data_IF_167899468727
#
_entry.id   IF_167899468727
#
_cell.length_a   1.000
_cell.length_b   1.000
_cell.length_c   1.000
_cell.angle_alpha   90.00
_cell.angle_beta   90.00
_cell.angle_gamma   90.00
#
_symmetry.space_group_name_H-M   'P 1'
#
loop_
_entity.id
_entity.type
_entity.pdbx_description
1 polymer ?
#
# COMPACT_ATOMS: atom_id res chain seq x y z
N UNK A 1 -3.97 -32.88 1.84
CA UNK A 1 -4.52 -31.38 2.02
C UNK A 1 -2.86 -31.17 2.92
N UNK A 2 -2.68 -29.95 1.86
CA UNK A 2 -1.22 -29.33 2.36
C UNK A 2 -0.55 -29.09 3.43
N UNK A 3 -1.75 -29.52 4.41
CA UNK A 3 -1.20 -28.94 6.18
C UNK A 3 -1.46 -27.53 6.86
N UNK A 4 -1.87 -26.81 5.86
CA UNK A 4 -1.74 -25.09 5.88
C UNK A 4 -2.73 -25.07 7.31
N UNK A 5 -2.34 -24.44 7.85
CA UNK A 5 -3.13 -23.68 9.16
C UNK A 5 -3.86 -22.28 8.80
N UNK A 6 -5.31 -21.95 8.34
CA UNK A 6 -6.16 -21.30 8.24
C UNK A 6 -5.70 -19.84 9.08
N UNK A 7 -5.42 -18.95 9.22
CA UNK A 7 -5.63 -17.81 9.70
C UNK A 7 -7.02 -17.33 9.17
N UNK A 8 -8.07 -16.81 9.98
CA UNK A 8 -9.01 -15.72 9.66
C UNK A 8 -9.45 -14.52 10.27
N UNK A 9 -9.38 -13.58 9.86
CA UNK A 9 -9.36 -12.03 10.59
C UNK A 9 -11.11 -12.39 10.60
N UNK A 10 -11.58 -11.88 12.30
CA UNK A 10 -12.53 -11.22 12.60
C UNK A 10 -12.85 -10.39 11.13
N UNK A 11 -14.75 -10.34 10.56
CA UNK A 11 -15.47 -9.59 10.32
C UNK A 11 -15.33 -8.07 10.24
N UNK A 12 -14.51 -7.20 9.71
CA UNK A 12 -15.09 -5.61 9.51
C UNK A 12 -13.58 -5.27 10.76
N UNK A 13 -12.74 -6.14 10.89
CA UNK A 13 -11.42 -5.59 11.19
C UNK A 13 -10.10 -5.70 10.51
N UNK A 14 -10.23 -4.54 9.79
CA UNK A 14 -9.75 -4.25 8.28
C UNK A 14 -7.74 -4.09 9.38
N UNK A 15 -7.24 -3.96 10.68
CA UNK A 15 -6.26 -3.79 11.11
C UNK A 15 -5.52 -5.18 10.93
N UNK A 16 -6.12 -6.52 10.58
CA UNK A 16 -5.62 -7.69 10.86
C UNK A 16 -4.92 -7.92 9.32
N UNK A 17 -5.43 -7.31 7.83
CA UNK A 17 -4.84 -7.15 6.92
C UNK A 17 -4.48 -6.10 6.04
N UNK A 18 -4.16 -4.99 6.76
CA UNK A 18 -4.03 -4.08 6.55
C UNK A 18 -3.05 -3.36 5.39
N UNK A 19 -1.79 -4.86 5.30
CA UNK A 19 -0.70 -5.04 4.94
C UNK A 19 -0.93 -5.49 3.46
N UNK A 20 -1.72 -6.49 3.30
CA UNK A 20 -2.59 -7.15 1.88
C UNK A 20 -3.27 -5.70 1.50
N UNK A 21 -4.29 -5.02 1.88
CA UNK A 21 -5.03 -4.26 2.23
C UNK A 21 -4.31 -3.14 1.02
N UNK A 22 -3.18 -2.36 1.91
CA UNK A 22 -2.24 -0.98 1.56
C UNK A 22 -1.86 -1.75 -0.13
N UNK A 23 -1.36 -2.96 0.13
CA UNK A 23 -0.91 -3.46 -1.53
C UNK A 23 -1.54 -3.56 -2.15
N UNK A 24 -2.96 -3.94 -2.74
CA UNK A 24 -3.84 -3.91 -3.64
C UNK A 24 -4.68 -2.30 -3.48
N UNK A 25 -4.49 -1.68 -2.46
CA UNK A 25 -4.47 0.07 -2.89
C UNK A 25 -3.90 0.52 -3.83
N UNK A 26 -2.42 0.42 -3.32
CA UNK A 26 -1.37 0.84 -4.41
C UNK A 26 -1.33 0.35 -5.41
N UNK A 27 -1.78 -1.17 -5.95
CA UNK A 27 -1.66 -1.90 -7.11
C UNK A 27 -2.70 -1.35 -8.34
N UNK A 28 -3.85 -1.16 -7.62
CA UNK A 28 -5.12 0.13 -8.35
C UNK A 28 -5.00 1.26 -8.49
N UNK A 29 -4.05 2.18 -7.43
CA UNK A 29 -3.78 3.24 -7.93
C UNK A 29 -2.65 3.58 -9.52
N UNK A 30 -2.09 2.48 -9.28
CA UNK A 30 -0.79 2.50 -10.62
C UNK A 30 -1.42 2.24 -12.15
N UNK A 31 -2.37 1.03 -11.29
CA UNK A 31 -3.50 0.96 -13.12
C UNK A 31 -4.29 1.41 -13.55
N UNK A 32 -4.80 2.33 -12.75
CA UNK A 32 -5.77 3.83 -12.46
C UNK A 32 -4.85 4.52 -13.56
N UNK A 33 -3.86 4.48 -12.79
CA UNK A 33 -2.97 6.20 -13.30
C UNK A 33 -2.87 5.69 -15.48
N UNK A 34 -2.51 4.31 -14.86
CA UNK A 34 -1.70 3.93 -16.61
C UNK A 34 -3.05 3.96 -17.40
N UNK A 35 -4.53 2.99 -17.10
CA UNK A 35 -5.47 2.94 -18.01
C UNK A 35 -5.79 4.61 -18.32
N UNK A 36 -5.67 5.62 -17.30
CA UNK A 36 -5.97 7.31 -17.50
C UNK A 36 -5.43 7.13 -18.61
N UNK A 37 -4.25 7.65 -18.27
CA UNK A 37 -3.25 7.81 -19.39
C UNK A 37 -3.42 7.48 -20.83
N UNK A 38 -3.18 5.81 -20.68
CA UNK A 38 -3.89 5.35 -22.10
C UNK A 38 -5.08 6.03 -22.60
N UNK A 39 -6.10 6.75 -22.00
CA UNK A 39 -6.93 6.68 -22.31
C UNK A 39 -6.59 7.72 -23.43
N UNK A 40 -6.19 8.78 -23.33
CA UNK A 40 -5.28 9.91 -23.94
C UNK A 40 -4.33 9.84 -24.89
N UNK A 41 -3.53 8.82 -25.05
CA UNK A 41 -2.47 8.31 -25.85
C UNK A 41 -2.67 6.84 -26.30
N UNK A 42 -3.81 6.98 -27.61
CA UNK A 42 -4.27 6.14 -27.87
C UNK A 42 -3.11 5.56 -28.88
N UNK A 43 -1.80 4.74 -28.80
CA UNK A 43 -1.07 3.80 -29.56
C UNK A 43 -2.32 3.38 -30.86
N UNK A 44 -1.29 3.55 -32.03
CA UNK A 44 -2.72 2.83 -33.10
C UNK A 44 -2.98 1.27 -33.61
N UNK A 45 -2.55 0.70 -32.31
CA UNK A 45 -3.26 -0.44 -31.47
C UNK A 45 -3.92 -1.30 -30.29
N UNK A 46 -4.05 0.06 -29.93
CA UNK A 46 -5.04 -0.25 -29.26
C UNK A 46 -4.63 -0.71 -27.34
N UNK A 47 -3.30 -1.45 -26.80
CA UNK A 47 -3.39 -2.29 -26.04
C UNK A 47 -3.12 -1.51 -24.30
N UNK A 48 -3.12 0.10 -24.30
CA UNK A 48 -2.56 0.60 -23.16
C UNK A 48 -3.62 0.68 -22.24
N UNK A 49 -5.05 0.44 -22.37
CA UNK A 49 -6.14 0.41 -21.66
C UNK A 49 -6.60 -0.86 -20.93
N UNK A 50 -5.84 -1.98 -21.26
CA UNK A 50 -5.84 -3.15 -20.62
C UNK A 50 -5.27 -3.62 -19.29
N UNK A 51 -6.51 -3.27 -18.41
CA UNK A 51 -5.72 -3.93 -17.04
C UNK A 51 -5.08 -4.95 -16.86
N UNK A 52 -5.38 -5.82 -17.66
CA UNK A 52 -4.83 -7.56 -17.78
C UNK A 52 -3.28 -7.50 -17.98
N UNK A 53 -2.98 -6.99 -18.98
CA UNK A 53 -1.78 -6.57 -19.61
C UNK A 53 -0.69 -6.05 -19.14
N UNK A 54 -1.32 -5.18 -18.43
CA UNK A 54 -0.61 -3.89 -17.43
C UNK A 54 -0.65 -4.87 -15.89
N UNK A 55 -1.20 -5.81 -15.68
CA UNK A 55 -0.54 -6.41 -14.51
C UNK A 55 0.32 -6.75 -13.95
N UNK A 56 0.82 -7.74 -14.86
CA UNK A 56 2.55 -8.01 -15.15
C UNK A 56 3.70 -6.91 -14.89
N UNK A 57 3.43 -6.03 -15.66
CA UNK A 57 4.38 -5.11 -15.51
C UNK A 57 3.90 -3.70 -13.94
N UNK A 58 2.85 -4.21 -13.71
CA UNK A 58 2.58 -3.53 -12.58
C UNK A 58 3.45 -4.27 -11.24
N UNK A 59 3.28 -5.67 -11.55
CA UNK A 59 4.05 -6.01 -10.32
C UNK A 59 5.40 -6.14 -10.05
N UNK A 60 5.93 -6.36 -11.81
CA UNK A 60 7.52 -6.14 -11.56
C UNK A 60 7.85 -4.94 -11.21
N UNK A 61 7.27 -3.40 -12.04
CA UNK A 61 7.21 -2.39 -11.25
C UNK A 61 7.13 -2.57 -9.60
N UNK A 62 6.09 -3.12 -8.90
CA UNK A 62 5.96 -2.82 -7.26
C UNK A 62 6.90 -3.88 -6.57
N UNK A 63 7.69 -4.55 -7.66
CA UNK A 63 8.32 -5.38 -6.68
C UNK A 63 9.76 -5.06 -6.91
N UNK A 64 10.64 -4.33 -7.67
CA UNK A 64 11.44 -3.73 -7.71
C UNK A 64 11.65 -1.94 -7.46
N UNK A 65 10.34 -1.63 -7.02
CA UNK A 65 10.23 -0.56 -5.79
C UNK A 65 10.46 -0.44 -4.58
N UNK A 66 11.47 0.67 -4.49
CA UNK A 66 12.11 0.45 -2.90
C UNK A 66 10.69 0.70 -1.81
N UNK A 67 10.70 -0.26 -1.11
CA UNK A 67 9.68 0.20 -0.08
C UNK A 67 10.54 0.77 0.87
N UNK A 68 9.16 1.98 1.55
CA UNK A 68 9.99 2.87 2.61
C UNK A 68 9.55 2.14 3.88
N UNK A 69 9.11 1.38 4.08
CA UNK A 69 10.00 0.79 5.76
C UNK A 69 10.59 -0.39 5.87
N UNK A 70 11.21 -0.91 4.28
CA UNK A 70 12.49 -1.35 4.89
C UNK A 70 13.83 -1.17 4.04
N UNK A 71 12.95 0.22 3.16
CA UNK A 71 14.39 1.05 2.43
C UNK A 71 15.34 0.00 1.58
N UNK A 72 14.49 -1.32 0.86
CA UNK A 72 14.62 -1.90 -0.07
C UNK A 72 13.78 -2.96 -1.07
N UNK A 73 13.95 -3.08 -2.26
CA UNK A 73 12.66 -3.43 -3.12
C UNK A 73 12.22 -4.78 -2.53
N UNK A 74 11.35 -5.30 -2.67
CA UNK A 74 10.50 -6.59 -2.43
C UNK A 74 11.07 -7.62 -3.08
N UNK A 75 11.43 -7.70 -4.29
CA UNK A 75 12.28 -8.64 -4.81
C UNK A 75 13.97 -8.88 -4.19
N UNK A 76 14.59 -7.88 -3.81
CA UNK A 76 15.25 -7.72 -2.88
C UNK A 76 15.53 -8.72 -1.76
N UNK A 77 14.58 -8.50 -0.97
CA UNK A 77 14.26 -9.15 0.05
C UNK A 77 13.88 -10.57 0.08
N UNK A 78 13.09 -10.84 -0.94
CA UNK A 78 12.51 -12.50 -1.30
C UNK A 78 13.63 -13.26 -1.80
N UNK A 79 13.96 -12.66 -2.94
CA UNK A 79 14.82 -13.38 -4.04
C UNK A 79 15.95 -13.04 -3.35
N UNK A 80 16.57 -12.27 -3.07
CA UNK A 80 18.32 -11.46 -2.68
C UNK A 80 18.89 -10.94 -4.36
N UNK A 81 18.15 -10.39 -4.96
CA UNK A 81 18.60 -9.71 -6.55
C UNK A 81 17.42 -8.93 -6.89
N UNK A 82 17.99 -8.39 -7.44
CA UNK A 82 16.63 -7.40 -8.68
C UNK A 82 17.29 -7.88 -10.38
N UNK A 83 15.70 -7.95 -10.61
CA UNK A 83 15.73 -8.09 -12.48
C UNK A 83 16.47 -6.54 -12.74
N UNK A 84 17.54 -6.89 -13.89
CA UNK A 84 17.86 -5.78 -14.75
C UNK A 84 16.97 -5.02 -15.72
N UNK A 85 16.36 -3.81 -15.66
CA UNK A 85 15.28 -3.24 -15.99
C UNK A 85 15.49 -2.48 -17.42
N UNK A 86 14.71 -2.42 -18.39
CA UNK A 86 15.00 -1.71 -19.71
C UNK A 86 15.65 -0.44 -18.92
N UNK A 87 15.05 0.38 -18.24
CA UNK A 87 15.39 1.64 -17.84
C UNK A 87 16.52 1.75 -17.02
N UNK A 88 17.05 0.37 -16.71
CA UNK A 88 18.70 0.06 -16.47
C UNK A 88 19.67 0.04 -17.62
N UNK A 89 19.13 0.25 -18.35
CA UNK A 89 19.96 0.58 -19.90
C UNK A 89 19.93 1.64 -20.47
N UNK A 90 19.25 2.54 -20.46
CA UNK A 90 19.37 3.54 -20.19
C UNK A 90 20.43 4.66 -19.91
N UNK A 91 21.42 4.59 -20.19
CA UNK A 91 23.23 5.19 -20.21
C UNK A 91 23.00 6.26 -19.27
N UNK A 92 22.95 6.17 -17.90
CA UNK A 92 23.84 7.11 -17.09
C UNK A 92 24.47 8.04 -17.66
N UNK A 93 25.65 7.59 -18.55
CA UNK A 93 27.04 8.28 -18.71
C UNK A 93 26.40 9.33 -20.21
N UNK A 94 25.29 9.34 -20.49
CA UNK A 94 24.99 10.82 -20.99
C UNK A 94 24.20 11.68 -21.25
N UNK A 95 24.25 12.31 -19.68
CA UNK A 95 23.68 13.59 -19.33
C UNK A 95 24.65 15.06 -18.88
N UNK A 96 25.05 15.80 -19.83
CA UNK A 96 25.42 16.77 -19.54
C UNK A 96 23.92 17.13 -19.05
N UNK A 97 24.03 17.56 -17.50
CA UNK A 97 23.02 17.90 -16.77
C UNK A 97 23.24 19.48 -16.65
N UNK A 98 21.51 19.83 -18.22
CA UNK A 98 21.53 21.47 -17.77
C UNK A 98 21.24 21.92 -16.48
N UNK A 99 22.02 23.45 -16.33
CA UNK A 99 22.45 24.22 -15.14
C UNK A 99 20.53 24.00 -14.45
N UNK A 100 19.35 24.52 -14.98
CA UNK A 100 18.27 24.22 -14.57
C UNK A 100 18.22 23.10 -14.16
N UNK A 101 18.24 21.53 -15.00
CA UNK A 101 17.59 20.46 -13.98
C UNK A 101 18.40 20.12 -12.53
N UNK A 102 19.68 20.79 -12.78
CA UNK A 102 20.45 20.68 -10.82
C UNK A 102 19.40 21.61 -10.35
N UNK A 103 19.28 23.14 -10.76
CA UNK A 103 18.62 23.63 -9.72
C UNK A 103 17.14 22.63 -9.63
N UNK A 104 16.90 22.46 -10.37
CA UNK A 104 15.52 21.18 -10.24
C UNK A 104 15.45 20.51 -9.30
N UNK A 105 16.21 19.89 -9.46
CA UNK A 105 17.14 18.76 -8.68
C UNK A 105 17.04 19.17 -6.98
N UNK A 106 17.63 20.42 -6.88
CA UNK A 106 17.90 20.74 -5.80
C UNK A 106 16.23 21.46 -4.85
N UNK A 107 15.68 22.03 -5.43
CA UNK A 107 14.60 22.08 -5.34
C UNK A 107 13.75 21.05 -4.75
N UNK A 108 13.62 20.29 -5.71
CA UNK A 108 13.28 18.83 -5.62
C UNK A 108 13.69 18.17 -4.39
N UNK A 109 14.89 18.44 -3.89
CA UNK A 109 15.18 17.72 -2.78
C UNK A 109 14.71 18.09 -1.48
N UNK A 110 14.31 19.67 -1.64
CA UNK A 110 14.17 20.45 -0.25
C UNK A 110 13.04 19.93 -0.10
N UNK A 111 12.06 20.16 -1.07
CA UNK A 111 10.81 20.11 -0.97
C UNK A 111 10.22 18.65 -0.62
N UNK A 112 11.23 17.03 -0.62
CA UNK A 112 11.03 16.08 -0.57
C UNK A 112 11.14 15.86 1.45
N UNK A 113 12.20 16.85 1.41
CA UNK A 113 12.61 16.63 3.20
C UNK A 113 12.01 18.08 4.04
N UNK A 114 10.83 18.93 3.08
CA UNK A 114 10.25 19.20 3.64
C UNK A 114 8.99 18.91 3.84
N UNK A 115 8.24 18.09 3.17
CA UNK A 115 7.49 16.91 2.86
C UNK A 115 7.91 16.11 4.31
N UNK A 116 8.62 15.65 4.08
CA UNK A 116 9.01 14.54 5.08
C UNK A 116 9.03 14.88 6.68
N UNK A 117 9.54 16.12 6.97
CA UNK A 117 9.45 16.89 8.37
C UNK A 117 7.94 17.18 8.38
N UNK A 118 7.13 17.20 7.67
CA UNK A 118 5.97 17.61 7.90
C UNK A 118 5.10 16.42 8.24
N UNK A 119 5.35 15.55 7.26
CA UNK A 119 5.09 13.97 7.28
C UNK A 119 4.73 12.89 8.76
N UNK A 120 6.37 13.49 9.48
CA UNK A 120 6.77 13.30 10.92
C UNK A 120 6.12 14.02 12.17
N UNK A 121 6.45 15.49 11.66
CA UNK A 121 5.44 15.75 12.86
C UNK A 121 4.00 15.70 12.94
N UNK A 122 3.09 15.32 11.60
CA UNK A 122 1.85 15.22 11.78
C UNK A 122 1.55 13.97 12.26
N UNK A 123 2.50 12.76 12.26
CA UNK A 123 2.74 11.58 12.91
C UNK A 123 3.13 11.94 14.31
N UNK A 124 3.89 12.51 15.11
CA UNK A 124 3.58 12.82 16.61
C UNK A 124 2.71 13.49 17.21
N UNK A 125 1.84 14.36 16.01
CA UNK A 125 0.59 15.02 16.78
C UNK A 125 -0.24 13.71 16.97
N UNK A 126 -0.42 13.19 16.04
CA UNK A 126 -1.83 12.26 15.54
C UNK A 126 -1.34 10.83 16.91
N UNK A 127 -0.01 10.63 17.32
CA UNK A 127 0.36 10.17 18.56
C UNK A 127 -0.18 10.74 19.73
N UNK A 128 0.41 11.67 20.13
CA UNK A 128 -0.01 12.22 21.36
C UNK A 128 -1.67 12.39 21.40
N UNK A 129 -2.05 12.63 20.32
CA UNK A 129 -3.90 12.83 20.63
C UNK A 129 -4.53 12.06 20.32
N UNK A 130 -3.97 10.75 19.73
CA UNK A 130 -4.83 9.01 20.68
C UNK A 130 -3.99 8.97 21.51
N UNK A 131 -2.85 8.78 22.25
CA UNK A 131 -2.69 8.33 23.32
C UNK A 131 -3.39 9.15 24.54
N UNK A 132 -3.87 10.53 24.14
CA UNK A 132 -4.71 11.13 25.37
C UNK A 132 -6.02 10.76 25.52
N UNK A 133 -6.45 10.10 24.48
CA UNK A 133 -7.76 9.79 23.90
C UNK A 133 -8.10 8.19 24.24
N UNK A 134 -7.39 7.58 23.96
CA UNK A 134 -7.07 5.88 23.42
C UNK A 134 -7.27 5.84 25.24
N UNK A 135 -7.91 4.78 25.53
CA UNK A 135 -8.10 3.88 26.64
C UNK A 135 -8.63 2.48 25.98
N UNK A 136 -7.41 1.41 26.13
CA UNK A 136 -7.99 -0.07 25.92
C UNK A 136 -9.08 -0.17 27.41
N UNK A 137 -10.35 -0.72 26.50
CA UNK A 137 -11.04 -1.32 27.57
C UNK A 137 -10.19 -2.23 28.15
N UNK A 138 -9.79 -2.93 29.56
CA UNK A 138 -9.65 -3.86 30.00
C UNK A 138 -10.97 -4.87 30.23
N UNK A 139 -11.23 -6.13 29.68
CA UNK A 139 -11.97 -6.95 29.86
C UNK A 139 -11.56 -8.33 30.64
N UNK A 140 -12.24 -8.83 31.42
CA UNK A 140 -12.19 -9.74 31.96
C UNK A 140 -13.61 -10.90 31.59
N UNK A 141 -12.51 -12.31 31.71
CA UNK A 141 -13.74 -13.27 31.25
C UNK A 141 -15.00 -12.90 32.28
N UNK A 142 -16.15 -13.22 31.32
CA UNK A 142 -17.30 -12.92 31.84
C UNK A 142 -18.01 -11.79 31.61
N UNK A 143 -17.53 -10.76 31.12
CA UNK A 143 -17.88 -9.25 31.18
C UNK A 143 -18.62 -9.53 29.81
N UNK A 144 -19.90 -8.96 29.57
CA UNK A 144 -20.61 -8.59 28.88
C UNK A 144 -20.59 -7.32 27.83
N UNK A 145 -20.45 -7.70 26.49
CA UNK A 145 -19.97 -6.56 25.55
C UNK A 145 -20.73 -6.42 24.54
N UNK A 146 -21.08 -5.18 23.94
CA UNK A 146 -21.69 -4.72 22.60
C UNK A 146 -21.40 -5.21 21.45
N UNK A 147 -21.93 -5.92 20.83
CA UNK A 147 -21.10 -6.40 19.32
C UNK A 147 -22.14 -5.81 18.24
N UNK A 148 -21.08 -5.22 17.74
CA UNK A 148 -21.79 -4.41 16.27
C UNK A 148 -22.27 -5.30 15.63
N UNK A 149 -24.07 -5.79 15.26
CA UNK A 149 -24.36 -6.46 14.70
C UNK A 149 -24.62 -6.75 12.71
N UNK A 150 -24.75 -5.28 12.67
CA UNK A 150 -24.02 -5.15 10.99
C UNK A 150 -22.51 -5.49 10.64
N UNK A 151 -22.04 -5.69 11.28
CA UNK A 151 -20.74 -6.79 10.89
C UNK A 151 -20.79 -8.29 11.07
N UNK A 152 -21.81 -8.45 11.96
CA UNK A 152 -21.91 -10.15 11.86
C UNK A 152 -23.59 -10.98 10.93
N UNK A 153 -22.95 -11.25 10.00
CA UNK A 153 -23.79 -11.85 9.37
C UNK A 153 -24.30 -12.90 9.34
N UNK A 154 -23.22 -13.98 10.17
CA UNK A 154 -23.28 -15.41 10.13
C UNK A 154 -23.08 -15.67 11.69
N UNK A 155 -24.17 -15.19 12.46
CA UNK A 155 -24.54 -15.59 14.08
C UNK A 155 -26.49 -16.16 13.79
N UNK A 156 -26.03 -17.42 12.62
CA UNK A 156 -27.02 -18.35 12.55
C UNK A 156 -26.22 -19.62 14.09
N UNK A 157 -26.66 -18.55 14.91
CA UNK A 157 -26.60 -19.39 16.97
C UNK A 157 -28.98 -19.00 17.10
N UNK A 158 -28.81 -19.92 17.79
CA UNK A 158 -30.50 -20.25 18.40
C UNK A 158 -31.14 -18.89 18.86
N UNK A 159 -31.81 -18.37 18.37
CA UNK A 159 -32.81 -17.33 18.84
C UNK A 159 -33.48 -17.99 19.80
N UNK A 160 -32.82 -17.55 20.89
CA UNK A 160 -33.75 -17.72 22.59
C UNK A 160 -33.75 -15.92 23.17
N UNK A 161 -34.78 -16.18 23.80
CA UNK A 161 -36.49 -16.12 24.02
C UNK A 161 -36.93 -14.98 24.15
N UNK A 162 -37.73 -14.50 23.44
CA UNK A 162 -38.96 -13.21 23.89
C UNK A 162 -39.52 -13.87 25.57
N UNK A 163 -38.91 -13.14 26.99
CA UNK A 163 -39.97 -12.88 27.83
C UNK A 163 -40.29 -11.57 28.02
#
# INVERSE_FOLDING_TARGET
>A
MLGTKLALSSAYHPQTDGVAERMIQNMKDIIRRFCEYGMEYKDHQGYIHDWFTLLSYVQLAYNTSQKSTTGKSLSLVEKGWNPLLPVDHLKKNILTIHPKAKDFHEMWQRACDTAARCIAEAKEYNKQRWDKSHMEPEFKEGDQVLVYTLSYNNLKGPKRMRD
#
